data_IF_045695278782
#
_entry.id   IF_045695278782
#
_cell.length_a   1.000
_cell.length_b   1.000
_cell.length_c   1.000
_cell.angle_alpha   90.00
_cell.angle_beta   90.00
_cell.angle_gamma   90.00
#
_symmetry.space_group_name_H-M   'P 1'
#
loop_
_entity.id
_entity.type
_entity.pdbx_description
1 polymer ?
#
# COMPACT_ATOMS: atom_id res chain seq x y z
N UNK A 1 -27.89 -13.07 15.96
CA UNK A 1 -28.98 -13.93 15.53
C UNK A 1 -28.78 -14.24 13.48
N UNK A 2 -28.42 -15.10 12.66
CA UNK A 2 -28.32 -15.32 11.38
C UNK A 2 -30.34 -15.64 11.13
N UNK A 3 -30.90 -14.71 10.65
CA UNK A 3 -31.99 -15.10 9.95
C UNK A 3 -31.73 -16.37 9.42
N UNK A 4 -32.93 -17.41 9.46
CA UNK A 4 -33.12 -18.57 9.01
C UNK A 4 -33.01 -17.86 7.65
N UNK A 5 -32.38 -19.11 6.29
CA UNK A 5 -32.91 -18.53 5.34
C UNK A 5 -33.93 -19.50 4.71
N UNK A 6 -34.88 -18.27 3.49
CA UNK A 6 -36.16 -19.02 3.38
C UNK A 6 -36.10 -20.30 2.16
N UNK A 7 -36.72 -21.55 2.73
CA UNK A 7 -36.30 -22.37 0.83
C UNK A 7 -35.88 -21.68 -0.40
N UNK A 8 -36.40 -20.37 -0.62
CA UNK A 8 -36.60 -20.36 -1.98
C UNK A 8 -34.89 -18.97 -2.40
N UNK A 9 -34.48 -18.35 -0.85
CA UNK A 9 -33.08 -18.00 -0.44
C UNK A 9 -32.27 -18.84 -0.82
N UNK A 10 -32.33 -20.01 -0.31
CA UNK A 10 -31.32 -21.56 -0.34
C UNK A 10 -31.59 -21.97 -1.76
N UNK A 11 -32.55 -22.23 -2.36
CA UNK A 11 -32.19 -22.52 -3.57
C UNK A 11 -31.70 -21.64 -4.71
N UNK A 12 -32.14 -19.86 -4.69
CA UNK A 12 -30.90 -19.38 -5.16
C UNK A 12 -29.37 -18.80 -4.85
N UNK A 13 -29.03 -19.22 -4.17
CA UNK A 13 -27.75 -19.35 -3.49
C UNK A 13 -26.74 -20.45 -3.87
N UNK A 14 -27.52 -21.72 -3.95
CA UNK A 14 -27.17 -23.12 -4.12
C UNK A 14 -27.13 -22.80 -5.94
N UNK A 15 -27.36 -22.15 -6.92
CA UNK A 15 -27.55 -21.78 -7.99
C UNK A 15 -26.58 -20.76 -8.40
N UNK A 16 -26.57 -20.01 -7.42
CA UNK A 16 -25.16 -19.02 -7.67
C UNK A 16 -23.73 -20.13 -7.30
N UNK A 17 -23.71 -20.71 -6.66
CA UNK A 17 -22.30 -21.49 -5.98
C UNK A 17 -22.32 -22.13 -7.22
N UNK A 18 -23.32 -23.09 -8.30
CA UNK A 18 -22.84 -23.69 -9.60
C UNK A 18 -22.43 -22.78 -10.34
N UNK A 19 -22.89 -21.62 -10.81
CA UNK A 19 -22.66 -20.79 -11.47
C UNK A 19 -21.60 -20.36 -11.47
N UNK A 20 -20.73 -19.63 -10.27
CA UNK A 20 -19.95 -19.34 -9.99
C UNK A 20 -18.31 -20.43 -9.64
N UNK A 21 -18.64 -21.31 -9.35
CA UNK A 21 -17.98 -22.60 -8.96
C UNK A 21 -17.27 -22.87 -10.66
N UNK A 22 -17.99 -22.97 -11.71
CA UNK A 22 -17.84 -23.81 -13.22
C UNK A 22 -16.85 -21.93 -13.70
N UNK A 23 -17.16 -20.95 -13.50
CA UNK A 23 -16.56 -19.38 -13.86
C UNK A 23 -15.17 -19.50 -13.07
N UNK A 24 -14.85 -20.04 -11.89
CA UNK A 24 -13.73 -19.95 -11.24
C UNK A 24 -12.96 -21.00 -11.37
N UNK A 25 -13.47 -22.38 -12.10
CA UNK A 25 -12.61 -23.27 -12.68
C UNK A 25 -12.13 -22.83 -14.24
N UNK A 26 -12.59 -22.13 -15.00
CA UNK A 26 -12.31 -21.57 -16.11
C UNK A 26 -11.78 -20.48 -16.05
N UNK A 27 -11.87 -19.71 -15.11
CA UNK A 27 -11.09 -18.28 -14.83
C UNK A 27 -10.11 -18.53 -12.88
N UNK A 28 -9.59 -19.07 -13.22
CA UNK A 28 -8.79 -19.58 -11.37
C UNK A 28 -8.11 -18.27 -11.20
N UNK A 29 -8.02 -16.83 -11.93
CA UNK A 29 -7.32 -15.80 -11.06
C UNK A 29 -8.30 -14.69 -11.13
N UNK A 30 -10.14 -14.91 -11.46
CA UNK A 30 -11.05 -14.18 -11.03
C UNK A 30 -11.14 -13.81 -9.77
N UNK A 31 -10.69 -13.70 -8.92
CA UNK A 31 -10.54 -12.63 -7.42
C UNK A 31 -12.26 -12.35 -7.13
N UNK A 32 -12.88 -11.51 -7.52
CA UNK A 32 -14.02 -11.06 -7.92
C UNK A 32 -15.17 -12.34 -8.20
N UNK A 33 -15.25 -13.35 -8.60
CA UNK A 33 -16.04 -14.54 -8.76
C UNK A 33 -15.83 -15.13 -7.61
N UNK A 34 -14.88 -15.38 -6.74
CA UNK A 34 -14.12 -16.01 -6.17
C UNK A 34 -14.80 -15.15 -5.09
N UNK A 35 -15.24 -14.12 -4.36
CA UNK A 35 -15.30 -13.37 -3.01
C UNK A 35 -17.28 -13.64 -3.51
N UNK A 36 -17.60 -13.33 -4.87
CA UNK A 36 -19.31 -13.99 -4.74
C UNK A 36 -19.35 -15.17 -4.12
N UNK A 37 -18.27 -16.28 -4.38
CA UNK A 37 -18.54 -18.10 -3.99
C UNK A 37 -18.63 -17.94 -2.83
N UNK A 38 -17.38 -16.92 -2.10
CA UNK A 38 -17.28 -17.31 -0.60
C UNK A 38 -17.94 -16.75 -0.03
N UNK A 39 -18.87 -15.53 -0.34
CA UNK A 39 -19.93 -14.90 0.44
C UNK A 39 -21.26 -15.89 0.00
N UNK A 40 -21.40 -16.18 -0.75
CA UNK A 40 -22.33 -17.46 -0.80
C UNK A 40 -22.32 -18.81 -0.38
N UNK A 41 -21.33 -19.30 0.00
CA UNK A 41 -20.83 -20.57 1.05
C UNK A 41 -21.22 -19.91 2.33
N UNK A 42 -20.85 -18.86 2.58
CA UNK A 42 -21.01 -17.94 3.89
C UNK A 42 -22.43 -18.11 4.55
N UNK A 43 -23.02 -17.63 3.51
CA UNK A 43 -24.73 -17.32 3.92
C UNK A 43 -25.29 -19.20 3.43
N UNK A 44 -24.90 -19.93 3.51
CA UNK A 44 -25.28 -21.36 3.13
C UNK A 44 -24.74 -22.03 4.37
N UNK A 45 -23.90 -21.26 5.37
CA UNK A 45 -23.38 -21.95 6.26
C UNK A 45 -22.73 -23.24 6.29
N UNK A 46 -21.56 -22.95 5.02
CA UNK A 46 -20.51 -23.78 4.77
C UNK A 46 -19.29 -23.39 5.26
N UNK A 47 -18.86 -24.01 6.46
CA UNK A 47 -17.69 -23.25 6.98
C UNK A 47 -16.66 -24.14 6.06
N UNK A 48 -16.77 -25.10 5.86
CA UNK A 48 -15.15 -25.63 4.95
C UNK A 48 -15.12 -25.58 3.47
N UNK A 49 -16.14 -24.87 2.73
CA UNK A 49 -15.98 -24.43 1.17
C UNK A 49 -15.53 -23.01 1.59
N UNK A 50 -15.84 -22.03 2.46
CA UNK A 50 -15.26 -20.70 2.69
C UNK A 50 -14.19 -21.05 2.99
N UNK A 51 -13.75 -21.13 3.92
CA UNK A 51 -11.95 -21.83 4.02
C UNK A 51 -11.41 -21.91 2.63
N UNK A 52 -11.86 -22.87 2.45
CA UNK A 52 -11.15 -23.34 0.72
C UNK A 52 -11.35 -22.23 -0.17
N UNK A 53 -12.11 -21.51 -0.40
CA UNK A 53 -12.49 -20.42 -0.86
C UNK A 53 -11.54 -19.59 -0.53
N UNK A 54 -11.39 -19.05 0.63
CA UNK A 54 -11.03 -17.81 0.92
C UNK A 54 -8.99 -18.18 0.95
N UNK A 55 -8.50 -19.39 0.94
CA UNK A 55 -7.51 -19.75 0.40
C UNK A 55 -7.17 -19.73 -1.28
N UNK A 56 -8.04 -19.68 -1.94
CA UNK A 56 -8.10 -19.60 -3.08
C UNK A 56 -7.88 -18.26 -3.68
N UNK A 57 -8.60 -17.48 -2.72
CA UNK A 57 -8.51 -15.98 -3.15
C UNK A 57 -6.88 -15.34 -2.76
N UNK A 58 -6.38 -15.59 -2.00
CA UNK A 58 -5.12 -15.41 -1.23
C UNK A 58 -4.32 -15.68 -2.36
N UNK A 59 -4.26 -16.89 -2.37
CA UNK A 59 -3.14 -17.84 -3.76
C UNK A 59 -3.67 -16.84 -4.63
N UNK A 60 -4.63 -16.34 -5.40
CA UNK A 60 -4.77 -15.75 -6.61
C UNK A 60 -3.99 -14.32 -6.54
N UNK A 61 -4.67 -13.40 -5.15
CA UNK A 61 -3.49 -12.04 -4.64
C UNK A 61 -2.28 -12.39 -4.95
N UNK A 62 -1.79 -13.44 -4.29
CA UNK A 62 -0.19 -14.13 -4.18
C UNK A 62 -0.15 -13.40 -5.97
N UNK A 63 -0.48 -14.99 -6.94
CA UNK A 63 -0.09 -14.45 -8.22
C UNK A 63 -0.47 -13.46 -8.60
N UNK A 64 -1.29 -12.42 -8.75
CA UNK A 64 -1.53 -10.93 -9.26
C UNK A 64 -0.84 -9.81 -8.57
N UNK A 65 0.25 -10.68 -7.98
CA UNK A 65 1.54 -9.86 -7.38
C UNK A 65 0.65 -8.83 -6.19
N UNK A 66 -0.51 -9.05 -5.67
CA UNK A 66 -1.25 -8.27 -4.53
C UNK A 66 -1.02 -8.96 -3.05
N UNK A 67 0.12 -8.98 -2.79
CA UNK A 67 1.35 -9.36 -1.62
C UNK A 67 0.31 -8.95 -0.50
N UNK A 68 0.13 -7.74 -0.05
CA UNK A 68 -0.59 -7.09 0.62
C UNK A 68 -2.10 -7.39 1.23
N UNK A 69 -2.85 -7.79 0.27
CA UNK A 69 -4.14 -8.24 0.47
C UNK A 69 -4.34 -10.00 0.40
N UNK A 70 -3.12 -10.55 -0.29
CA UNK A 70 -3.04 -12.27 0.10
C UNK A 70 -2.48 -12.27 1.48
N UNK A 71 -1.71 -11.56 2.13
CA UNK A 71 -1.20 -11.42 3.78
C UNK A 71 -2.50 -11.22 4.83
N UNK A 72 -3.30 -9.95 4.02
CA UNK A 72 -4.19 -9.93 4.94
C UNK A 72 -5.71 -11.23 4.96
N UNK A 73 -5.87 -11.19 3.89
CA UNK A 73 -6.85 -12.83 3.31
C UNK A 73 -6.17 -14.07 4.69
N UNK A 74 -5.00 -14.48 4.37
CA UNK A 74 -4.26 -15.18 5.32
C UNK A 74 -4.49 -15.37 6.56
N UNK A 75 -4.49 -13.84 7.37
CA UNK A 75 -4.15 -13.32 8.31
C UNK A 75 -6.14 -13.66 9.08
N UNK A 76 -7.08 -13.56 8.51
CA UNK A 76 -8.81 -13.45 8.51
C UNK A 76 -8.48 -14.83 8.71
N UNK A 77 -7.86 -15.86 7.96
CA UNK A 77 -7.84 -17.27 8.08
C UNK A 77 -7.70 -17.85 9.13
N UNK A 78 -6.59 -17.15 9.38
CA UNK A 78 -5.42 -17.69 11.24
C UNK A 78 -6.56 -17.26 12.12
N UNK A 79 -6.95 -16.09 11.90
CA UNK A 79 -8.28 -15.52 13.19
C UNK A 79 -9.26 -16.77 13.32
N UNK A 80 -9.48 -17.80 12.21
CA UNK A 80 -10.50 -19.00 12.89
C UNK A 80 -10.00 -20.23 12.85
N UNK A 81 -8.89 -20.10 12.08
CA UNK A 81 -7.89 -21.63 12.20
C UNK A 81 -6.51 -21.49 12.32
N UNK A 82 -6.26 -21.25 13.54
CA UNK A 82 -4.76 -20.61 14.16
C UNK A 82 -3.61 -21.59 13.75
N UNK A 83 -3.67 -22.49 13.54
CA UNK A 83 -2.94 -23.79 13.38
C UNK A 83 -3.09 -24.53 12.06
N UNK A 84 -3.52 -23.51 10.78
CA UNK A 84 -3.85 -24.36 9.77
C UNK A 84 -2.58 -24.03 9.19
N UNK A 85 -1.66 -24.89 8.28
CA UNK A 85 -0.24 -25.48 8.14
C UNK A 85 0.18 -25.13 6.63
N UNK A 86 -0.72 -25.10 5.56
CA UNK A 86 -1.07 -24.28 4.81
C UNK A 86 -0.84 -22.91 4.51
N UNK A 87 -2.00 -22.24 5.37
CA UNK A 87 -1.84 -20.95 5.39
C UNK A 87 -0.17 -20.82 5.73
N UNK A 88 -0.04 -21.25 7.22
CA UNK A 88 0.92 -20.49 7.81
C UNK A 88 2.45 -20.62 6.77
N UNK A 89 2.61 -21.73 6.10
CA UNK A 89 3.83 -22.46 5.14
C UNK A 89 3.45 -21.34 4.11
N UNK A 90 2.59 -20.53 3.48
CA UNK A 90 2.15 -19.64 2.45
C UNK A 90 2.46 -17.91 2.70
N UNK A 91 2.27 -17.68 4.28
CA UNK A 91 2.78 -16.48 4.52
C UNK A 91 4.39 -16.68 4.93
N UNK A 92 4.54 -17.83 5.45
CA UNK A 92 6.04 -17.59 5.49
C UNK A 92 7.20 -17.47 4.18
N UNK A 93 6.58 -18.09 2.96
CA UNK A 93 6.96 -18.56 1.87
C UNK A 93 6.78 -16.90 1.24
N UNK A 94 5.57 -16.12 1.45
CA UNK A 94 5.94 -14.48 0.58
C UNK A 94 6.44 -13.56 2.00
N UNK A 95 6.85 -13.74 3.27
CA UNK A 95 7.96 -13.32 3.96
C UNK A 95 9.39 -13.53 3.55
N UNK A 96 9.46 -14.90 2.79
CA UNK A 96 11.12 -15.37 2.09
C UNK A 96 10.81 -14.29 1.13
N UNK A 97 10.37 -14.47 0.65
CA UNK A 97 10.39 -13.57 -0.66
C UNK A 97 10.30 -12.39 -0.67
N UNK A 98 9.93 -11.96 0.01
CA UNK A 98 10.08 -10.20 0.65
C UNK A 98 11.34 -9.82 1.35
N UNK A 99 12.30 -10.55 2.03
CA UNK A 99 13.58 -10.39 2.70
C UNK A 99 14.01 -11.01 1.27
N UNK A 100 14.15 -11.93 0.41
CA UNK A 100 15.06 -11.87 -0.95
C UNK A 100 14.69 -10.70 -1.82
N UNK A 101 14.06 -9.62 -1.98
CA UNK A 101 14.00 -8.55 -2.75
C UNK A 101 14.64 -7.26 -1.97
N UNK A 102 15.39 -7.58 -0.42
CA UNK A 102 15.77 -6.46 0.35
C UNK A 102 17.68 -6.77 0.48
N UNK A 103 18.14 -7.83 0.47
CA UNK A 103 19.57 -8.16 0.08
C UNK A 103 20.10 -8.40 -0.68
N UNK A 104 21.37 -7.82 -1.33
CA UNK A 104 22.62 -8.33 -2.06
C UNK A 104 23.25 -9.25 -1.60
N UNK A 105 23.50 -10.53 -1.87
CA UNK A 105 24.50 -11.85 -1.32
C UNK A 105 25.61 -11.02 -0.71
N UNK A 106 25.95 -11.05 0.33
CA UNK A 106 27.26 -10.98 0.95
C UNK A 106 27.25 -12.15 2.22
N UNK A 107 27.99 -12.80 2.65
CA UNK A 107 28.07 -14.01 3.44
C UNK A 107 28.66 -13.62 5.15
N UNK A 108 28.41 -14.67 5.71
CA UNK A 108 29.00 -14.69 6.90
C UNK A 108 28.15 -14.37 8.37
N UNK A 109 27.90 -15.11 8.77
CA UNK A 109 26.76 -15.44 10.50
C UNK A 109 27.96 -14.64 11.08
N UNK A 110 27.25 -13.88 12.24
CA UNK A 110 27.68 -13.41 13.12
C UNK A 110 26.61 -12.50 14.34
N UNK A 111 25.96 -13.62 15.49
CA UNK A 111 24.93 -12.84 16.06
C UNK A 111 25.78 -11.40 16.73
N UNK A 112 24.69 -10.21 16.20
CA UNK A 112 24.71 -9.12 16.83
C UNK A 112 23.59 -9.13 17.84
N UNK A 113 23.86 -9.06 19.06
CA UNK A 113 23.06 -8.53 20.37
C UNK A 113 22.96 -7.24 20.13
N UNK A 114 21.93 -6.24 20.68
CA UNK A 114 21.59 -5.06 20.37
C UNK A 114 22.20 -4.31 21.71
N UNK A 115 23.11 -3.68 21.96
CA UNK A 115 23.78 -2.81 22.39
C UNK A 115 23.45 -1.24 22.42
N UNK A 116 23.07 -0.44 23.08
CA UNK A 116 22.96 0.93 22.86
C UNK A 116 23.89 1.37 23.35
N UNK A 117 24.73 2.63 22.82
CA UNK A 117 25.64 3.13 23.93
C UNK A 117 25.21 4.58 23.56
N UNK A 118 25.01 4.96 25.33
CA UNK A 118 25.15 6.41 25.46
C UNK A 118 25.96 7.32 25.06
N UNK A 119 25.76 7.88 24.01
CA UNK A 119 26.64 9.57 24.15
C UNK A 119 28.21 9.75 23.69
N UNK A 120 28.74 9.70 22.69
CA UNK A 120 30.28 10.56 22.84
C UNK A 120 29.81 11.56 21.44
N UNK A 121 30.02 13.01 21.19
CA UNK A 121 30.13 14.00 20.32
C UNK A 121 31.53 13.68 19.31
N UNK A 122 31.39 13.27 17.78
CA UNK A 122 32.51 13.65 16.96
C UNK A 122 31.76 13.33 15.97
N UNK A 123 31.87 14.72 15.22
CA UNK A 123 31.57 14.72 13.48
C UNK A 123 32.15 13.98 13.05
N UNK A 124 31.67 12.79 12.22
CA UNK A 124 31.15 12.58 11.08
C UNK A 124 30.12 12.39 10.12
N UNK A 125 29.75 13.12 9.41
CA UNK A 125 28.34 12.79 8.62
C UNK A 125 28.13 11.57 8.09
N UNK A 126 28.17 10.75 8.10
CA UNK A 126 27.80 9.98 7.00
C UNK A 126 26.57 9.86 6.64
N UNK A 127 26.01 10.68 5.39
CA UNK A 127 24.76 11.29 4.39
C UNK A 127 24.19 9.80 4.56
N UNK A 128 23.36 9.20 5.47
CA UNK A 128 21.80 8.61 5.68
C UNK A 128 21.89 8.63 4.09
N UNK A 129 21.84 8.06 2.91
CA UNK A 129 20.94 8.14 1.86
C UNK A 129 19.25 8.59 1.95
N UNK A 130 18.69 9.32 1.90
CA UNK A 130 17.37 9.48 2.06
C UNK A 130 16.41 8.32 1.15
N UNK A 131 15.93 7.58 1.58
CA UNK A 131 14.76 6.87 0.41
C UNK A 131 13.57 7.34 0.12
N UNK A 132 13.80 8.69 -0.49
CA UNK A 132 12.77 9.56 -0.76
C UNK A 132 12.02 9.22 -2.43
N UNK A 133 12.59 8.03 -2.97
CA UNK A 133 12.00 7.07 -3.82
C UNK A 133 12.67 7.93 -5.09
N UNK A 134 13.98 8.99 -5.11
CA UNK A 134 14.34 8.96 -6.37
C UNK A 134 14.66 7.85 -7.24
N UNK A 135 15.09 7.06 -6.81
CA UNK A 135 16.01 6.28 -7.54
C UNK A 135 14.75 5.48 -8.19
N UNK A 136 13.36 4.82 -8.00
CA UNK A 136 12.75 4.52 -8.12
C UNK A 136 12.01 5.20 -9.58
N UNK A 137 11.55 7.02 -9.10
CA UNK A 137 11.39 7.53 -10.11
C UNK A 137 12.53 7.93 -11.38
N UNK A 138 13.71 7.87 -10.94
CA UNK A 138 14.84 8.00 -12.32
C UNK A 138 14.57 7.01 -12.61
N UNK A 139 14.27 5.71 -12.76
CA UNK A 139 14.30 4.51 -13.27
C UNK A 139 13.43 4.63 -14.51
N UNK A 140 11.80 5.15 -14.00
CA UNK A 140 10.42 4.97 -14.47
C UNK A 140 10.78 6.54 -15.61
N UNK A 141 11.23 7.58 -15.52
CA UNK A 141 11.46 8.67 -16.65
C UNK A 141 12.15 9.36 -16.84
N UNK A 142 13.46 8.50 -16.75
CA UNK A 142 14.55 8.90 -17.59
C UNK A 142 15.08 7.67 -17.97
N UNK A 143 15.09 6.23 -17.50
CA UNK A 143 15.39 5.15 -18.08
C UNK A 143 13.90 4.89 -19.10
N UNK A 144 12.88 5.22 -18.86
CA UNK A 144 11.78 4.74 -19.60
C UNK A 144 11.51 5.95 -20.76
N UNK A 145 12.64 6.60 -20.62
CA UNK A 145 12.99 8.06 -22.09
C UNK A 145 11.89 8.68 -21.79
N UNK A 146 11.07 9.28 -20.78
CA UNK A 146 9.73 10.16 -21.03
C UNK A 146 10.56 11.48 -20.65
N UNK A 147 11.67 11.40 -20.15
CA UNK A 147 12.22 12.79 -19.53
C UNK A 147 13.78 12.60 -19.75
N UNK A 148 14.38 14.05 -19.69
CA UNK A 148 16.00 13.80 -19.67
C UNK A 148 16.55 13.65 -18.40
N UNK A 149 18.06 13.00 -18.25
CA UNK A 149 18.42 12.74 -16.87
C UNK A 149 18.43 14.25 -16.35
N UNK A 150 19.00 15.19 -17.04
CA UNK A 150 19.71 16.79 -16.76
C UNK A 150 18.29 17.41 -16.08
N UNK A 151 17.17 17.17 -16.73
CA UNK A 151 15.91 17.58 -16.45
C UNK A 151 15.32 17.43 -15.20
N UNK A 152 15.39 15.74 -15.33
CA UNK A 152 15.35 14.87 -13.56
C UNK A 152 15.75 15.62 -12.68
N UNK A 153 17.56 15.56 -12.72
CA UNK A 153 18.23 16.06 -11.32
C UNK A 153 17.85 17.48 -11.25
N UNK A 154 17.74 18.31 -11.81
CA UNK A 154 17.59 19.85 -11.48
C UNK A 154 15.85 20.05 -11.09
N UNK A 155 14.97 19.03 -11.35
CA UNK A 155 13.52 19.21 -10.42
C UNK A 155 13.45 18.60 -9.26
N UNK A 156 14.14 17.48 -9.19
CA UNK A 156 14.52 16.68 -8.45
C UNK A 156 14.59 18.03 -6.98
N UNK A 157 13.99 17.42 -5.48
CA UNK A 157 14.22 17.91 -4.61
C UNK A 157 14.05 17.10 -3.27
N UNK A 158 14.87 16.58 -2.23
CA UNK A 158 14.66 15.94 -1.49
C UNK A 158 14.49 16.98 -0.49
N UNK A 159 13.53 17.03 0.60
CA UNK A 159 13.54 17.78 1.45
C UNK A 159 13.82 17.82 2.90
N UNK A 160 14.23 19.10 3.45
CA UNK A 160 15.24 19.25 4.31
C UNK A 160 14.43 18.31 5.74
N UNK A 161 15.00 17.09 5.93
CA UNK A 161 14.49 16.78 7.85
C UNK A 161 14.72 17.13 8.99
N UNK A 162 15.80 18.22 8.68
CA UNK A 162 16.11 18.34 10.50
C UNK A 162 15.04 20.06 10.72
N UNK A 163 14.96 20.91 9.84
CA UNK A 163 13.72 21.28 10.03
C UNK A 163 12.39 21.15 9.26
N UNK A 164 10.92 21.72 10.21
CA UNK A 164 9.83 22.14 9.55
C UNK A 164 9.47 22.87 8.68
N UNK A 165 8.65 22.21 7.49
CA UNK A 165 8.79 22.89 6.33
C UNK A 165 7.86 23.83 6.17
N UNK A 166 8.23 24.91 6.00
CA UNK A 166 7.48 25.91 5.98
C UNK A 166 6.26 25.84 4.92
N UNK A 167 6.03 25.26 4.35
CA UNK A 167 4.94 24.91 3.31
C UNK A 167 4.92 23.60 3.09
N UNK A 168 3.71 23.31 2.37
CA UNK A 168 3.79 21.81 1.31
C UNK A 168 4.56 21.76 0.50
N UNK A 169 5.61 20.56 0.78
CA UNK A 169 6.31 20.14 -0.49
C UNK A 169 5.60 19.84 -2.05
N UNK A 170 6.17 20.33 -2.97
CA UNK A 170 5.24 19.85 -4.04
C UNK A 170 5.83 18.94 -4.82
N UNK A 171 4.85 18.24 -5.27
CA UNK A 171 5.50 16.89 -5.58
C UNK A 171 5.88 16.50 -7.14
N UNK A 172 7.41 16.20 -7.11
CA UNK A 172 8.02 15.33 -8.48
C UNK A 172 7.11 15.74 -10.12
N UNK A 173 5.50 14.73 -10.08
CA UNK A 173 4.59 14.92 -11.16
C UNK A 173 4.25 16.45 -11.11
N UNK A 174 3.90 17.14 -9.92
CA UNK A 174 3.27 18.32 -10.43
C UNK A 174 4.35 19.17 -10.62
N UNK A 175 5.65 19.37 -10.73
CA UNK A 175 6.68 20.58 -10.75
C UNK A 175 7.21 20.04 -12.13
N UNK A 176 7.00 18.54 -12.72
CA UNK A 176 7.14 18.30 -14.13
C UNK A 176 6.08 18.78 -15.07
N UNK A 177 4.48 18.46 -14.55
CA UNK A 177 3.98 19.38 -15.56
C UNK A 177 3.73 20.80 -15.87
N UNK A 178 3.86 21.71 -14.42
CA UNK A 178 4.05 23.18 -14.50
C UNK A 178 5.05 23.63 -15.48
N UNK A 179 6.31 22.41 -15.79
CA UNK A 179 7.44 23.21 -16.52
C UNK A 179 6.94 23.01 -17.63
N UNK A 180 5.99 22.03 -17.94
CA UNK A 180 5.28 21.33 -19.53
C UNK A 180 6.07 20.24 -19.97
N UNK A 181 6.80 19.51 -19.06
CA UNK A 181 7.66 18.10 -19.56
C UNK A 181 6.99 17.33 -19.51
N UNK A 182 5.79 16.97 -19.01
CA UNK A 182 5.37 16.07 -18.87
C UNK A 182 4.26 15.50 -18.00
N UNK A 183 2.82 15.79 -18.49
CA UNK A 183 1.38 15.88 -17.78
C UNK A 183 1.10 15.02 -16.61
N UNK A 184 0.64 15.57 -15.66
CA UNK A 184 0.30 14.85 -14.36
C UNK A 184 -0.61 13.47 -14.48
N UNK A 185 -1.77 13.64 -15.42
CA UNK A 185 -2.41 12.27 -15.63
C UNK A 185 -1.80 10.95 -16.69
N UNK A 186 -0.66 11.33 -17.14
CA UNK A 186 0.20 10.35 -17.68
C UNK A 186 1.23 9.84 -16.70
N UNK A 187 1.50 10.63 -15.85
CA UNK A 187 2.37 10.36 -14.94
C UNK A 187 1.67 9.65 -13.77
N UNK A 188 0.22 10.19 -13.21
CA UNK A 188 -0.20 9.05 -12.41
C UNK A 188 -0.58 7.78 -13.19
N UNK A 189 -0.59 7.71 -14.53
CA UNK A 189 -1.08 6.22 -15.03
C UNK A 189 0.42 5.34 -14.98
N UNK A 190 1.47 5.59 -15.51
CA UNK A 190 2.92 4.87 -14.93
C UNK A 190 2.93 4.74 -13.68
N UNK A 191 2.75 5.49 -12.53
CA UNK A 191 2.77 5.55 -11.34
C UNK A 191 1.55 4.22 -10.47
N UNK A 192 0.26 4.24 -11.01
CA UNK A 192 -0.43 3.71 -10.79
C UNK A 192 0.07 1.92 -11.24
N UNK A 193 0.56 2.16 -12.44
CA UNK A 193 1.02 0.74 -13.36
C UNK A 193 1.99 -0.15 -12.58
N UNK A 194 2.73 1.22 -11.81
CA UNK A 194 4.09 0.35 -11.76
C UNK A 194 4.26 0.01 -10.38
N UNK A 195 3.72 0.82 -9.51
CA UNK A 195 3.14 0.93 -8.10
C UNK A 195 2.40 0.06 -7.58
N UNK A 196 1.10 -0.80 -8.40
CA UNK A 196 -0.07 -1.75 -7.94
C UNK A 196 -0.54 -1.06 -6.79
N UNK A 197 -0.58 0.65 -6.61
CA UNK A 197 -1.32 0.91 -5.98
C UNK A 197 -3.11 2.11 -6.42
N UNK A 198 -3.74 1.89 -6.13
CA UNK A 198 -5.03 1.74 -6.65
C UNK A 198 -4.91 3.99 -6.91
N UNK A 199 -5.53 4.19 -7.48
CA UNK A 199 -5.78 5.66 -7.63
C UNK A 199 -7.26 6.03 -6.82
N UNK A 200 -6.82 7.22 -6.27
CA UNK A 200 -8.15 7.58 -5.39
C UNK A 200 -8.65 9.35 -6.17
N UNK A 201 -9.94 9.12 -6.25
CA UNK A 201 -10.34 10.71 -7.08
C UNK A 201 -10.57 11.46 -6.10
N UNK A 202 -8.78 12.19 -4.46
CA UNK A 202 -9.30 12.57 -3.54
C UNK A 202 -10.65 13.89 -3.82
N UNK A 203 -10.33 14.63 -4.61
CA UNK A 203 -11.51 15.96 -4.99
C UNK A 203 -13.10 15.39 -4.56
N UNK A 204 -13.44 14.05 -5.01
CA UNK A 204 -14.63 13.64 -4.84
C UNK A 204 -14.64 12.83 -3.27
N UNK A 205 -13.79 12.97 -2.50
CA UNK A 205 -13.41 12.14 -1.18
C UNK A 205 -13.86 13.22 -0.04
N UNK A 206 -15.05 12.86 0.79
CA UNK A 206 -14.69 13.18 2.18
C UNK A 206 -13.72 12.90 3.21
N UNK A 207 -12.57 14.16 3.79
CA UNK A 207 -11.35 13.58 4.30
C UNK A 207 -12.19 13.85 5.35
N UNK A 208 -11.79 12.63 6.74
CA UNK A 208 -11.36 13.30 8.31
C UNK A 208 -10.60 13.77 8.35
N UNK A 209 -11.16 15.16 9.09
CA UNK A 209 -10.23 16.10 9.12
C UNK A 209 -9.75 15.92 11.12
N UNK A 210 -10.05 15.11 11.67
CA UNK A 210 -9.88 14.30 12.73
C UNK A 210 -8.89 13.70 13.01
N UNK A 211 -9.11 12.97 11.96
CA UNK A 211 -7.82 11.74 11.78
C UNK A 211 -6.70 12.45 11.17
N UNK A 212 -6.76 13.08 10.19
CA UNK A 212 -5.97 13.95 9.27
C UNK A 212 -4.58 14.58 10.38
N UNK A 213 -5.57 15.43 11.57
CA UNK A 213 -4.77 16.29 12.09
C UNK A 213 -4.31 15.22 13.63
N UNK A 214 -4.60 13.97 13.76
CA UNK A 214 -3.57 13.24 14.38
C UNK A 214 -2.81 12.85 14.02
N UNK A 215 -2.40 13.32 12.77
CA UNK A 215 -0.86 12.71 12.40
C UNK A 215 -0.25 14.02 12.34
N UNK A 216 1.37 13.41 12.15
CA UNK A 216 2.61 14.72 12.57
C UNK A 216 2.83 15.81 11.43
N UNK A 217 2.36 16.97 11.43
CA UNK A 217 1.80 17.93 10.24
C UNK A 217 3.39 18.03 9.56
N UNK A 218 4.48 17.75 10.15
CA UNK A 218 5.45 18.45 9.12
C UNK A 218 6.03 17.22 8.92
N UNK A 219 5.54 15.91 8.86
CA UNK A 219 6.00 14.72 8.39
C UNK A 219 4.77 14.57 6.94
N UNK A 220 3.59 15.22 7.24
CA UNK A 220 2.87 15.35 6.00
C UNK A 220 2.64 16.55 4.64
N UNK A 221 3.25 17.33 5.34
CA UNK A 221 3.75 18.42 4.71
C UNK A 221 4.71 18.36 4.21
N UNK A 222 6.09 17.77 4.50
CA UNK A 222 7.13 17.42 3.81
C UNK A 222 7.26 16.53 2.70
N UNK A 223 6.39 15.27 2.86
CA UNK A 223 6.29 14.49 2.21
C UNK A 223 4.73 14.50 0.75
N UNK A 224 4.09 15.71 1.58
CA UNK A 224 3.02 15.88 0.64
C UNK A 224 2.39 14.77 1.03
N UNK A 225 1.94 13.80 2.03
CA UNK A 225 1.10 12.39 2.31
C UNK A 225 -0.19 13.55 3.07
N UNK A 226 -1.31 12.76 2.91
CA UNK A 226 -2.62 13.02 3.25
C UNK A 226 -3.29 11.54 4.12
N UNK A 227 -2.92 11.58 5.32
CA UNK A 227 -4.35 10.74 5.47
C UNK A 227 -5.83 11.22 5.59
N UNK A 228 -6.58 10.77 4.83
CA UNK A 228 -8.02 10.79 4.77
C UNK A 228 -9.18 10.32 5.19
N UNK A 229 -8.94 8.46 5.65
CA UNK A 229 -10.06 8.12 5.66
C UNK A 229 -9.49 7.06 6.98
N UNK A 230 -9.90 6.03 8.04
CA UNK A 230 -9.86 5.12 8.68
C UNK A 230 -10.69 3.95 8.34
N UNK A 231 -10.29 3.02 7.89
CA UNK A 231 -11.04 1.15 7.90
C UNK A 231 -10.73 0.80 8.56
N UNK A 232 -11.54 0.52 9.86
CA UNK A 232 -11.23 -0.79 10.68
C UNK A 232 -9.91 -0.11 11.89
N UNK A 233 -8.78 -1.31 11.62
CA UNK A 233 -7.27 -0.60 12.15
C UNK A 233 -6.37 -0.32 11.56
N UNK A 234 -6.99 0.07 9.89
CA UNK A 234 -5.89 1.31 9.37
C UNK A 234 -6.27 1.89 8.93
N UNK A 235 -5.18 2.60 8.50
CA UNK A 235 -5.46 3.99 8.15
C UNK A 235 -5.36 4.73 6.82
N UNK A 236 -6.00 5.18 5.47
CA UNK A 236 -5.84 5.37 4.34
C UNK A 236 -5.21 6.39 4.25
N UNK A 237 -4.25 6.59 3.23
CA UNK A 237 -3.21 7.51 3.04
C UNK A 237 -3.16 8.11 1.58
N UNK A 238 -3.11 9.23 0.81
CA UNK A 238 -3.19 9.69 0.25
C UNK A 238 -1.83 10.47 -0.92
N UNK A 239 -0.91 9.94 -1.93
CA UNK A 239 0.46 10.82 -1.80
C UNK A 239 0.35 10.72 -3.47
N UNK A 240 1.47 11.47 -3.36
CA UNK A 240 1.97 11.71 -5.20
C UNK A 240 2.83 10.89 -5.61
N UNK A 241 3.80 10.33 -4.86
CA UNK A 241 4.59 9.30 -5.01
C UNK A 241 4.91 8.45 -4.17
N UNK A 242 4.57 7.00 -4.97
CA UNK A 242 4.43 5.76 -4.15
C UNK A 242 5.69 5.26 -4.05
N UNK A 243 6.35 5.24 -4.36
CA UNK A 243 7.80 4.66 -3.77
C UNK A 243 8.63 5.71 -3.25
N UNK A 244 8.21 6.40 -2.05
CA UNK A 244 9.23 7.06 -0.96
C UNK A 244 8.77 6.39 0.36
N UNK A 245 9.85 5.32 0.32
CA UNK A 245 9.87 5.00 1.94
C UNK A 245 10.31 5.17 2.99
N UNK A 246 10.99 6.75 2.99
CA UNK A 246 11.10 7.39 4.37
C UNK A 246 9.88 7.47 4.69
N UNK A 247 8.73 8.14 4.10
CA UNK A 247 7.47 8.51 4.75
C UNK A 247 6.84 7.69 5.13
N UNK A 248 6.38 6.52 4.76
CA UNK A 248 6.53 5.32 5.29
C UNK A 248 7.10 4.84 6.89
N UNK A 249 8.03 4.86 6.80
CA UNK A 249 9.12 4.77 7.89
C UNK A 249 8.89 5.88 9.36
N UNK A 250 9.12 6.94 8.63
CA UNK A 250 8.33 8.35 9.67
C UNK A 250 6.96 8.08 10.40
N UNK A 251 5.87 7.76 9.48
CA UNK A 251 4.48 7.22 9.79
C UNK A 251 4.54 6.35 10.61
N UNK A 252 4.85 5.25 10.37
CA UNK A 252 5.35 3.98 10.98
C UNK A 252 5.66 3.72 12.19
N UNK A 253 6.37 4.47 12.61
CA UNK A 253 7.49 4.94 14.18
C UNK A 253 6.25 6.23 14.63
N UNK A 254 6.04 6.96 13.96
CA UNK A 254 4.91 7.86 14.92
C UNK A 254 3.42 7.56 15.17
N UNK A 255 2.94 6.46 14.55
CA UNK A 255 1.73 6.09 14.54
C UNK A 255 1.87 4.10 14.73
N UNK A 256 0.60 4.16 15.41
CA UNK A 256 0.55 1.90 15.41
C UNK A 256 -0.56 1.57 14.77
N UNK A 257 -1.05 2.31 13.76
CA UNK A 257 -2.05 2.01 13.05
C UNK A 257 -1.30 1.73 12.01
N UNK A 258 -1.91 0.45 11.38
CA UNK A 258 -1.48 -0.18 9.75
C UNK A 258 -1.54 0.96 8.85
N UNK A 259 -0.85 1.04 7.70
CA UNK A 259 -0.95 2.15 6.85
C UNK A 259 -1.28 1.55 5.65
N UNK A 260 -2.59 2.12 4.52
CA UNK A 260 -2.88 1.69 3.46
C UNK A 260 -2.74 3.00 2.25
N UNK A 261 -1.94 3.05 1.43
CA UNK A 261 -1.61 3.77 0.50
C UNK A 261 -2.10 3.57 -1.00
N UNK A 262 -2.71 5.19 -1.22
CA UNK A 262 -3.67 5.48 -1.99
C UNK A 262 -2.44 6.57 -3.26
N UNK A 263 -3.07 6.54 -4.13
CA UNK A 263 -2.19 7.43 -5.06
C UNK A 263 -3.29 8.17 -5.79
N UNK A 264 -3.23 9.76 -5.48
CA UNK A 264 -3.96 10.57 -5.94
C UNK A 264 -3.77 11.89 -6.70
N UNK A 265 -4.35 12.83 -7.02
CA UNK A 265 -3.88 13.98 -7.93
C UNK A 265 -2.66 14.81 -6.73
N UNK A 266 -1.26 15.76 -7.16
CA UNK A 266 -0.65 16.25 -6.91
C UNK A 266 -1.74 17.27 -6.15
N UNK A 267 -2.55 17.66 -7.24
CA UNK A 267 -2.94 19.10 -6.58
C UNK A 267 -4.08 18.84 -5.83
N UNK A 268 -4.78 17.85 -5.41
CA UNK A 268 -5.81 17.58 -4.16
C UNK A 268 -5.40 17.35 -3.15
N UNK A 269 -4.21 16.83 -3.16
CA UNK A 269 -3.17 16.29 -1.93
C UNK A 269 -2.93 17.51 -1.29
N UNK A 270 -2.24 18.31 -1.94
CA UNK A 270 -1.73 19.74 -1.52
C UNK A 270 -3.05 20.67 -1.17
N UNK A 271 -3.95 20.71 -1.63
CA UNK A 271 -4.73 21.26 -1.33
C UNK A 271 -5.63 20.49 0.09
N UNK A 272 -5.86 19.64 0.44
CA UNK A 272 -6.10 18.63 1.37
C UNK A 272 -5.38 19.15 2.61
N UNK A 273 -3.73 19.33 2.65
CA UNK A 273 -3.15 19.08 3.65
C UNK A 273 -3.23 20.90 3.51
N UNK A 274 -3.40 21.64 2.93
CA UNK A 274 -3.24 23.59 3.19
C UNK A 274 -4.55 23.98 4.00
N UNK A 275 -5.66 22.89 3.63
CA UNK A 275 -6.97 23.25 4.25
C UNK A 275 -7.12 22.38 5.52
N UNK A 276 -6.55 21.54 6.00
CA UNK A 276 -6.41 20.41 7.27
C UNK A 276 -5.57 21.64 8.36
N UNK A 277 -4.49 21.75 7.89
CA UNK A 277 -3.04 21.77 8.60
C UNK A 277 -3.19 23.45 8.23
N UNK A 278 -3.59 24.32 8.58
CA UNK A 278 -3.59 25.69 8.30
C UNK A 278 -2.70 26.31 9.31
#
# INVERSE_FOLDING_TARGET
MAAALTPSEEAQLAQTVEMFEVITQSQPLDYQSLEILKEAYFKLNRPKDVLGTSKRIAHTYVQLGQLSSAILEYESILQRYPDDPDVIAALNEIESKAQTFSLPPTGSETELVYRIPAAAAGEQAVSAEVEDGKAAMYKLFVEGKLISGADFNQLWHTPNLTEPPPSVFEPFIQVLSDRQLFPVDRSLKILCERSHLAFLPLDKYEVDVELARSFPKDICRRWCVLPFDRMSKSVLLATANPFNKQVVWELESATKSRLLWYLASPADVVRGIRKIYR
#
